data_IF_180180188440
#
_entry.id   IF_180180188440
#
_cell.length_a   1.000
_cell.length_b   1.000
_cell.length_c   1.000
_cell.angle_alpha   90.00
_cell.angle_beta   90.00
_cell.angle_gamma   90.00
#
_symmetry.space_group_name_H-M   'P 1'
#
loop_
_entity.id
_entity.type
_entity.pdbx_description
1 polymer ?
#
# COMPACT_ATOMS: atom_id res chain seq x y z
N UNK A 1 12.66 -0.90 -11.63
CA UNK A 1 12.97 -2.15 -10.31
C UNK A 1 12.18 -0.81 -9.38
N UNK A 2 11.15 -1.32 -8.69
CA UNK A 2 10.11 -0.41 -7.53
C UNK A 2 11.34 -1.08 -5.89
N UNK A 3 11.75 -0.27 -5.25
CA UNK A 3 12.20 -0.29 -4.03
C UNK A 3 11.60 -1.15 -2.73
N UNK A 4 12.00 -2.01 -2.34
CA UNK A 4 11.04 -2.69 -0.72
C UNK A 4 10.75 -1.59 -0.45
N UNK A 5 11.18 -0.90 0.15
CA UNK A 5 10.98 0.17 0.83
C UNK A 5 9.82 1.63 0.36
N UNK A 6 9.48 1.22 -0.47
CA UNK A 6 8.18 2.37 -0.89
C UNK A 6 6.91 1.52 -0.02
N UNK A 7 6.14 2.62 0.66
CA UNK A 7 4.96 2.32 1.10
C UNK A 7 3.67 1.39 0.22
N UNK A 8 3.65 1.94 -0.99
CA UNK A 8 3.12 1.76 -2.17
C UNK A 8 3.52 -0.09 -2.75
N UNK A 9 4.72 -0.89 -2.28
CA UNK A 9 4.88 -2.04 -2.48
C UNK A 9 4.28 -3.11 -1.93
N UNK A 10 2.98 -3.95 -2.92
CA UNK A 10 2.68 -5.07 -1.97
C UNK A 10 3.81 -5.90 -3.24
N UNK A 11 4.71 -7.06 -2.05
CA UNK A 11 5.27 -8.21 -2.85
C UNK A 11 4.42 -8.78 -3.32
N UNK A 12 4.74 -9.77 -4.38
CA UNK A 12 3.67 -10.04 -5.46
C UNK A 12 3.69 -11.71 -4.80
N UNK A 13 4.49 -12.09 -3.45
CA UNK A 13 4.04 -13.12 -2.51
C UNK A 13 3.42 -12.80 -0.88
N UNK A 14 2.82 -12.00 -1.05
CA UNK A 14 2.52 -11.76 0.38
C UNK A 14 1.07 -12.08 0.26
N UNK A 15 0.52 -12.24 1.43
CA UNK A 15 -1.23 -12.46 1.30
C UNK A 15 -1.45 -11.18 1.03
N UNK A 16 -1.20 -10.18 1.59
CA UNK A 16 -2.22 -8.93 0.73
C UNK A 16 -2.61 -9.15 -0.44
N UNK A 17 -1.70 -9.24 -1.54
CA UNK A 17 -1.55 -9.00 -2.89
C UNK A 17 -2.39 -10.67 -3.65
N UNK A 18 -2.07 -11.48 -2.90
CA UNK A 18 -3.38 -12.01 -2.65
C UNK A 18 -4.69 -12.17 -2.71
N UNK A 19 -5.33 -11.93 -1.69
CA UNK A 19 -6.38 -11.19 -1.07
C UNK A 19 -6.92 -9.63 -2.58
N UNK A 20 -6.06 -9.17 -2.92
CA UNK A 20 -6.35 -7.96 -3.53
C UNK A 20 -6.64 -8.81 -5.12
N UNK A 21 -5.60 -9.81 -5.42
CA UNK A 21 -5.89 -10.40 -6.65
C UNK A 21 -7.29 -11.24 -6.55
N UNK A 22 -7.71 -11.94 -5.83
CA UNK A 22 -9.09 -12.52 -5.61
C UNK A 22 -10.07 -12.08 -4.92
N UNK A 23 -9.87 -10.25 -4.84
CA UNK A 23 -10.85 -9.46 -5.16
C UNK A 23 -11.20 -9.21 -6.68
N UNK A 24 -10.44 -8.79 -7.20
CA UNK A 24 -10.29 -8.66 -8.48
C UNK A 24 -11.27 -9.42 -9.39
N UNK A 25 -10.97 -10.89 -8.87
CA UNK A 25 -11.40 -12.26 -9.70
C UNK A 25 -12.71 -12.14 -9.54
N UNK A 26 -13.11 -12.14 -8.11
CA UNK A 26 -14.80 -11.62 -7.54
C UNK A 26 -15.53 -10.44 -8.39
N UNK A 27 -15.12 -9.20 -8.81
CA UNK A 27 -15.40 -8.46 -9.87
C UNK A 27 -15.58 -8.68 -10.83
N UNK A 28 -14.74 -9.24 -11.75
CA UNK A 28 -14.38 -9.87 -13.05
C UNK A 28 -15.83 -11.13 -13.28
N UNK A 29 -15.90 -11.50 -11.88
CA UNK A 29 -16.50 -13.15 -12.29
C UNK A 29 -18.36 -12.14 -12.30
N UNK A 30 -18.63 -11.35 -11.61
CA UNK A 30 -19.60 -10.63 -11.45
C UNK A 30 -19.90 -9.72 -13.04
N UNK A 31 -19.09 -9.27 -13.50
CA UNK A 31 -19.36 -8.29 -15.17
C UNK A 31 -19.42 -9.48 -15.87
N UNK A 32 -18.89 -10.58 -15.95
CA UNK A 32 -18.37 -11.70 -17.15
C UNK A 32 -18.97 -12.85 -17.32
N UNK A 33 -19.71 -13.73 -16.33
CA UNK A 33 -20.45 -14.76 -15.74
C UNK A 33 -21.58 -14.09 -15.95
N UNK A 34 -23.10 -14.73 -16.32
CA UNK A 34 -23.99 -14.79 -16.15
C UNK A 34 -24.49 -15.54 -14.58
N UNK A 35 -24.22 -15.07 -13.86
CA UNK A 35 -24.62 -15.72 -12.49
C UNK A 35 -26.32 -15.62 -12.30
N UNK A 36 -26.86 -16.58 -11.84
CA UNK A 36 -27.60 -16.35 -11.25
C UNK A 36 -27.69 -15.41 -9.60
N UNK A 37 -29.18 -15.26 -9.27
CA UNK A 37 -29.39 -14.05 -7.84
C UNK A 37 -28.46 -14.97 -6.79
N UNK A 38 -28.89 -16.47 -6.39
CA UNK A 38 -28.21 -16.54 -5.66
C UNK A 38 -26.60 -17.16 -5.58
N UNK A 39 -25.94 -17.36 -6.83
CA UNK A 39 -24.67 -17.04 -6.98
C UNK A 39 -24.15 -15.30 -6.88
N UNK A 40 -25.02 -14.25 -7.31
CA UNK A 40 -24.14 -12.99 -7.08
C UNK A 40 -24.54 -12.65 -5.58
N UNK A 41 -25.24 -13.21 -4.76
CA UNK A 41 -25.52 -12.53 -3.29
C UNK A 41 -24.35 -13.44 -2.64
N UNK A 42 -23.76 -15.09 -3.11
CA UNK A 42 -22.54 -15.52 -2.42
C UNK A 42 -21.42 -14.42 -3.05
N UNK A 43 -21.20 -14.34 -4.23
CA UNK A 43 -20.51 -13.48 -4.51
C UNK A 43 -19.99 -12.20 -3.70
N UNK A 44 -21.52 -11.22 -3.59
CA UNK A 44 -21.23 -9.80 -3.13
C UNK A 44 -20.52 -9.97 -1.35
N UNK A 45 -21.62 -11.29 -1.22
CA UNK A 45 -21.28 -11.61 0.47
C UNK A 45 -19.58 -12.16 0.54
N UNK A 46 -19.06 -12.56 -0.88
CA UNK A 46 -17.28 -12.89 -0.37
C UNK A 46 -16.85 -11.75 -0.60
N UNK A 47 -17.31 -10.40 -1.60
CA UNK A 47 -16.75 -9.41 -1.91
C UNK A 47 -16.86 -8.67 -0.05
N UNK A 48 -18.18 -8.08 0.75
CA UNK A 48 -18.12 -7.88 2.07
C UNK A 48 -16.79 -8.39 2.70
N UNK A 49 -16.93 -9.67 2.74
CA UNK A 49 -15.94 -10.75 3.35
C UNK A 49 -14.37 -10.15 3.72
N UNK A 50 -13.84 -10.10 1.92
CA UNK A 50 -12.45 -9.51 2.06
C UNK A 50 -12.49 -8.47 2.09
N UNK A 51 -12.95 -7.29 2.02
CA UNK A 51 -13.36 -5.72 2.23
C UNK A 51 -13.14 -5.87 4.04
N UNK A 52 -13.64 -6.38 4.61
CA UNK A 52 -13.81 -6.53 6.13
C UNK A 52 -12.36 -7.08 6.26
N UNK A 53 -12.08 -8.23 5.69
CA UNK A 53 -10.53 -8.70 6.40
C UNK A 53 -9.54 -7.81 6.02
N UNK A 54 -9.27 -7.04 4.55
CA UNK A 54 -8.32 -5.83 4.49
C UNK A 54 -8.13 -5.03 5.37
N UNK A 55 -9.66 -4.17 5.76
CA UNK A 55 -9.47 -3.11 6.74
C UNK A 55 -9.11 -3.82 8.07
N UNK A 56 -9.31 -4.83 8.46
CA UNK A 56 -8.37 -5.71 10.00
C UNK A 56 -7.45 -5.23 9.79
N UNK A 57 -6.83 -5.66 8.64
CA UNK A 57 -5.07 -5.92 8.11
C UNK A 57 -4.68 -4.64 8.67
N UNK A 58 -4.96 -3.27 8.41
CA UNK A 58 -4.49 -2.18 8.29
C UNK A 58 -4.35 -1.99 9.55
N UNK A 59 -4.92 -2.30 10.62
CA UNK A 59 -4.71 -2.59 11.89
C UNK A 59 -3.68 -3.43 12.78
N UNK A 60 -3.06 -4.70 12.02
CA UNK A 60 -2.07 -5.76 13.04
C UNK A 60 -1.39 -5.14 12.82
N UNK A 61 -0.06 -5.13 13.93
CA UNK A 61 1.02 -4.68 14.17
C UNK A 61 1.89 -5.41 12.69
N UNK A 62 3.11 -4.93 12.24
CA UNK A 62 3.63 -5.47 11.98
C UNK A 62 4.87 -6.66 12.65
N UNK A 63 5.77 -7.01 11.87
CA UNK A 63 6.92 -7.81 13.11
C UNK A 63 7.64 -6.42 13.27
N UNK A 64 7.99 -5.42 12.57
CA UNK A 64 8.47 -4.58 13.58
C UNK A 64 7.73 -3.55 14.10
N UNK A 65 6.30 -3.71 14.86
CA UNK A 65 5.66 -3.44 15.55
C UNK A 65 4.20 -2.33 14.98
N UNK A 66 5.00 -1.57 14.07
CA UNK A 66 3.89 -0.66 13.88
C UNK A 66 3.25 -1.25 12.91
N UNK A 67 1.64 -0.19 12.92
CA UNK A 67 0.58 -1.04 11.60
C UNK A 67 1.18 -0.41 10.66
N UNK A 68 0.09 -1.23 9.79
CA UNK A 68 0.09 -0.56 8.13
C UNK A 68 -0.85 0.68 8.11
N UNK A 69 -1.50 1.07 9.21
CA UNK A 69 -2.54 2.54 9.20
C UNK A 69 -1.41 3.58 9.74
N UNK A 70 -0.49 3.24 11.03
CA UNK A 70 0.31 4.28 11.22
C UNK A 70 1.65 4.27 10.66
N UNK A 71 1.81 3.20 8.96
CA UNK A 71 3.05 3.37 8.26
C UNK A 71 2.73 4.49 7.63
N UNK A 72 1.12 4.33 7.45
CA UNK A 72 1.03 5.30 5.51
C UNK A 72 0.32 6.52 6.17
N UNK A 73 0.18 6.32 7.41
CA UNK A 73 -0.26 7.75 8.03
C UNK A 73 0.92 9.08 7.29
N UNK A 74 0.53 9.79 7.23
CA UNK A 74 1.08 10.97 6.98
C UNK A 74 2.40 11.29 8.14
N UNK A 75 3.58 11.03 7.89
CA UNK A 75 4.51 11.67 9.31
C UNK A 75 3.82 13.13 9.71
N UNK A 76 2.93 13.14 10.49
CA UNK A 76 2.80 14.73 11.00
C UNK A 76 3.78 15.43 10.94
N UNK A 77 3.90 16.71 10.17
CA UNK A 77 5.04 16.96 9.10
C UNK A 77 6.22 17.13 10.48
N UNK A 78 7.01 16.51 11.23
CA UNK A 78 8.41 17.06 11.92
C UNK A 78 8.86 17.69 10.85
N UNK A 79 8.71 18.79 11.06
CA UNK A 79 8.83 20.59 10.26
C UNK A 79 10.48 20.45 10.59
N UNK A 80 11.03 19.16 10.47
CA UNK A 80 12.50 19.37 10.08
C UNK A 80 13.17 20.82 9.13
N UNK A 81 13.66 21.58 9.71
CA UNK A 81 13.90 23.30 9.03
C UNK A 81 14.83 22.89 8.02
N UNK A 82 13.82 22.92 6.85
CA UNK A 82 14.70 22.62 6.08
C UNK A 82 15.62 24.24 5.78
N UNK A 83 17.03 24.21 6.20
CA UNK A 83 17.70 25.11 6.35
C UNK A 83 18.58 24.97 4.63
N UNK A 84 18.03 26.54 3.98
CA UNK A 84 18.79 26.82 2.82
C UNK A 84 19.76 26.70 2.78
N UNK A 85 20.24 25.55 2.41
CA UNK A 85 21.71 25.48 1.62
C UNK A 85 21.84 26.81 0.68
N UNK A 86 21.78 27.76 0.62
CA UNK A 86 22.66 28.72 -0.05
C UNK A 86 23.70 29.35 0.37
N UNK A 87 24.71 29.30 -0.73
CA UNK A 87 25.92 29.90 -1.01
C UNK A 87 27.26 29.30 -0.13
N UNK A 88 28.15 28.57 -1.41
CA UNK A 88 29.21 28.59 -1.11
C UNK A 88 29.25 28.29 -2.83
N UNK A 89 29.91 29.64 -3.60
CA UNK A 89 30.42 29.82 -4.71
C UNK A 89 31.59 28.75 -4.47
N UNK A 90 32.05 28.78 -5.90
CA UNK A 90 33.50 27.85 -5.85
C UNK A 90 34.60 28.88 -5.96
N UNK A 91 35.34 27.58 -5.33
CA UNK A 91 37.32 28.21 -5.23
C UNK A 91 37.40 27.08 -5.96
N UNK A 92 37.88 27.02 -7.47
CA UNK A 92 38.99 26.10 -7.88
C UNK A 92 40.67 26.65 -8.35
N UNK A 93 41.30 26.76 -7.02
CA UNK A 93 41.91 27.48 -7.25
C UNK A 93 42.82 26.58 -7.34
N UNK A 94 44.09 26.14 -7.94
CA UNK A 94 44.65 25.12 -8.18
C UNK A 94 46.15 25.42 -6.96
N UNK A 95 46.37 24.06 -6.58
CA UNK A 95 48.37 23.73 -6.59
C UNK A 95 48.34 22.31 -7.02
N UNK A 96 49.18 22.09 -8.07
CA UNK A 96 50.67 22.13 -7.68
C UNK A 96 51.15 20.71 -7.64
#
# INVERSE_FOLDING_TARGET
MACARCDFYTPKQSSKGQLLEAKDNLQRMLASIPLTDDERDAVDDGQVALDRLLDRLTDVPTPAGPTPRQIGAPASATFLPLINAAGRTGDCGGCG
#
